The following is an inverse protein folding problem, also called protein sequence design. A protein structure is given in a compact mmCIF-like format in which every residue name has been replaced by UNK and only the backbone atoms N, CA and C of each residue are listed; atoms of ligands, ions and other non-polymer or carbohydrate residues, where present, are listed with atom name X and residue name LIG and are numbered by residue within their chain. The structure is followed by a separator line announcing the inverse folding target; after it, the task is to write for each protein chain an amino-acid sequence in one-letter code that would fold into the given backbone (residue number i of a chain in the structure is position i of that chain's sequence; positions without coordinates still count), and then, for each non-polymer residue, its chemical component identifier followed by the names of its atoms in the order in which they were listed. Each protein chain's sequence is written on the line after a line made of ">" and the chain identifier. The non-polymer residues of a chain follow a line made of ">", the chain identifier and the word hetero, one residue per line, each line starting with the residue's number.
data_IF_073510957162
#
_entry.id   IF_073510957162
#
_cell.length_a   1.000
_cell.length_b   1.000
_cell.length_c   1.000
_cell.angle_alpha   90.00
_cell.angle_beta   90.00
_cell.angle_gamma   90.00
#
_symmetry.space_group_name_H-M   'P 1'
#
loop_
_entity.id
_entity.type
_entity.pdbx_description
1 polymer ?
#
# COMPACT_ATOMS: atom_id res chain seq x y z
N UNK A 1 -21.72 -3.48 -9.57
CA UNK A 1 -21.69 -3.54 -8.28
C UNK A 1 -20.41 -4.37 -8.07
N UNK A 2 -19.20 -4.43 -8.45
CA UNK A 2 -17.84 -5.09 -8.37
C UNK A 2 -17.06 -4.31 -7.48
N UNK A 3 -16.74 -3.10 -6.96
CA UNK A 3 -16.28 -2.49 -6.61
C UNK A 3 -15.83 -2.85 -4.60
N UNK A 4 -16.46 -3.83 -4.52
CA UNK A 4 -16.62 -4.04 -2.95
C UNK A 4 -15.03 -5.07 -2.67
N UNK A 5 -14.18 -5.64 -3.24
CA UNK A 5 -13.55 -6.59 -3.08
C UNK A 5 -11.95 -5.45 -2.52
N UNK A 6 -11.72 -4.85 -3.36
CA UNK A 6 -10.77 -3.56 -3.89
C UNK A 6 -10.34 -2.62 -2.99
N UNK A 7 -12.08 -2.09 -2.23
CA UNK A 7 -11.67 -1.15 -0.89
C UNK A 7 -11.46 -1.92 0.34
N UNK A 8 -11.64 -3.46 0.52
CA UNK A 8 -11.37 -3.97 1.29
C UNK A 8 -9.63 -3.84 1.89
N UNK A 9 -8.98 -4.02 0.18
CA UNK A 9 -7.51 -4.61 0.24
C UNK A 9 -6.77 -2.93 0.77
N UNK A 10 -7.43 -2.12 0.23
CA UNK A 10 -7.33 -0.68 0.55
C UNK A 10 -7.15 -0.61 2.06
N UNK A 11 -8.52 -1.08 2.41
CA UNK A 11 -8.88 -0.17 4.08
C UNK A 11 -8.03 -0.91 4.48
N UNK A 12 -7.63 -2.22 4.49
CA UNK A 12 -6.32 -3.33 5.29
C UNK A 12 -5.05 -2.17 4.86
N UNK A 13 -4.67 -2.09 3.35
CA UNK A 13 -3.57 -1.09 3.78
C UNK A 13 -3.23 -0.10 4.37
N UNK A 14 -4.70 0.60 4.69
CA UNK A 14 -4.49 1.82 5.31
C UNK A 14 -4.16 1.76 6.94
N UNK A 15 -4.84 0.37 7.60
CA UNK A 15 -4.61 0.23 8.87
C UNK A 15 -3.14 -0.19 9.12
N UNK A 16 -2.90 -1.22 8.27
CA UNK A 16 -1.39 -1.56 8.01
C UNK A 16 -0.58 -0.62 8.35
N UNK A 17 -0.46 0.22 7.41
CA UNK A 17 0.33 1.59 7.44
C UNK A 17 0.53 2.61 8.34
N UNK A 18 -0.75 2.54 9.26
CA UNK A 18 -1.32 3.45 10.66
C UNK A 18 -0.34 2.73 11.64
N UNK A 19 -0.67 1.40 12.03
CA UNK A 19 0.10 0.65 12.80
C UNK A 19 1.95 0.78 13.04
N UNK A 20 2.06 1.16 12.11
CA UNK A 20 4.06 1.25 12.56
C UNK A 20 4.21 3.07 13.06
N UNK A 21 3.03 3.95 12.85
CA UNK A 21 3.02 5.33 13.31
C UNK A 21 3.28 4.95 15.04
N UNK A 22 2.27 4.30 15.53
CA UNK A 22 2.66 4.08 16.64
C UNK A 22 3.75 3.49 17.74
N UNK A 23 4.73 2.70 16.49
CA UNK A 23 5.97 2.25 17.25
C UNK A 23 6.83 3.41 17.49
N UNK A 24 6.76 4.52 17.23
CA UNK A 24 7.74 5.30 17.75
C UNK A 24 9.18 5.67 16.63
N UNK A 25 8.75 5.21 15.25
CA UNK A 25 9.86 5.62 14.01
C UNK A 25 10.01 7.13 14.12
N UNK A 26 11.43 7.04 13.42
CA UNK A 26 11.57 8.56 12.79
C UNK A 26 11.10 8.98 12.15
N UNK A 27 10.83 10.49 12.18
CA UNK A 27 10.11 11.32 11.55
C UNK A 27 9.86 11.31 10.30
N UNK A 28 10.88 11.20 9.59
CA UNK A 28 10.38 10.87 7.61
C UNK A 28 9.98 9.57 7.39
N UNK A 29 10.01 8.28 7.98
CA UNK A 29 9.28 7.12 8.16
C UNK A 29 7.76 7.11 8.38
N UNK A 30 7.69 8.23 9.44
CA UNK A 30 6.18 8.29 9.90
C UNK A 30 5.26 9.28 9.08
N UNK A 31 6.05 10.24 8.42
CA UNK A 31 5.62 11.06 7.26
C UNK A 31 5.44 9.80 5.77
N UNK A 32 6.21 8.98 5.12
CA UNK A 32 6.13 8.55 4.25
C UNK A 32 4.59 7.47 4.53
N UNK A 33 4.97 6.95 6.23
CA UNK A 33 3.65 5.87 6.13
C UNK A 33 2.29 6.68 6.29
N UNK A 34 1.74 8.21 6.75
CA UNK A 34 1.43 8.83 6.70
C UNK A 34 0.60 9.16 5.50
N UNK A 35 1.65 9.74 4.44
CA UNK A 35 1.35 9.72 3.33
C UNK A 35 0.81 9.01 2.31
N UNK A 36 1.66 7.32 2.42
CA UNK A 36 0.83 5.99 1.80
C UNK A 36 -0.47 5.75 2.12
N UNK A 37 -0.89 6.15 4.00
CA UNK A 37 -2.32 6.09 4.49
C UNK A 37 -3.50 7.05 3.62
N UNK A 38 -2.91 8.39 3.47
CA UNK A 38 -3.52 9.30 3.01
C UNK A 38 -3.90 8.69 1.43
N UNK A 39 -3.11 8.69 0.46
CA UNK A 39 -2.93 8.27 -0.82
C UNK A 39 -4.03 6.86 -0.40
N UNK A 40 -3.86 5.80 0.20
CA UNK A 40 -4.69 5.05 0.05
C UNK A 40 -6.42 5.05 0.14
N UNK A 41 -6.79 5.88 1.26
CA UNK A 41 -8.07 6.09 1.40
C UNK A 41 -8.34 7.58 0.23
N UNK A 42 -7.53 8.11 -0.24
CA UNK A 42 -8.18 9.24 -1.44
C UNK A 42 -8.14 8.62 -2.45
N UNK A 43 -7.66 7.57 -2.86
CA UNK A 43 -7.69 6.43 -4.13
C UNK A 43 -8.93 5.72 -4.00
N UNK A 44 -9.59 5.33 -2.60
CA UNK A 44 -10.92 5.07 -2.77
C UNK A 44 -12.60 5.52 -2.97
N UNK A 45 -11.63 6.98 -2.45
CA UNK A 45 -12.87 7.99 -3.17
C UNK A 45 -12.81 8.36 -4.62
N UNK A 46 -11.75 7.91 -5.64
CA UNK A 46 -11.90 8.27 -7.13
C UNK A 46 -12.07 7.06 -8.10
N UNK A 47 -13.23 6.27 -7.06
CA UNK A 47 -14.29 4.86 -7.55
C UNK A 47 -14.54 4.72 -9.37
N UNK A 48 -15.12 6.17 -9.35
CA UNK A 48 -15.13 6.40 -11.00
C UNK A 48 -14.43 6.45 -12.01
N UNK A 49 -13.11 6.61 -11.52
CA UNK A 49 -11.97 7.05 -12.55
C UNK A 49 -11.00 5.77 -12.41
N UNK A 50 -11.47 4.76 -12.98
CA UNK A 50 -10.19 3.38 -12.60
C UNK A 50 -8.85 3.64 -13.59
N UNK A 51 -8.42 4.52 -14.25
CA UNK A 51 -7.15 4.68 -14.84
C UNK A 51 -6.27 5.50 -13.39
N UNK A 52 -7.19 6.84 -12.39
CA UNK A 52 -6.44 7.30 -11.90
C UNK A 52 -6.35 6.37 -10.36
N UNK A 53 -7.50 5.63 -10.24
CA UNK A 53 -7.20 4.48 -9.15
C UNK A 53 -5.62 3.62 -9.29
N UNK A 54 -5.77 3.14 -10.59
CA UNK A 54 -4.71 2.28 -10.89
C UNK A 54 -2.83 3.08 -10.77
N UNK A 55 -3.43 4.56 -10.93
CA UNK A 55 -2.03 4.60 -11.05
C UNK A 55 -1.70 5.82 -9.79
N UNK A 56 -2.72 5.61 -8.90
CA UNK A 56 -2.87 6.27 -7.66
C UNK A 56 -2.08 5.02 -6.56
N UNK A 57 -2.57 3.59 -6.99
CA UNK A 57 -2.04 2.35 -6.69
C UNK A 57 -0.41 2.12 -6.59
N UNK A 58 -0.10 2.43 -7.97
CA UNK A 58 0.86 1.97 -8.14
C UNK A 58 2.50 3.47 -7.52
N UNK A 59 1.68 4.94 -7.27
CA UNK A 59 2.28 5.66 -6.37
C UNK A 59 2.78 5.30 -5.28
N UNK A 60 1.56 4.20 -4.73
CA UNK A 60 1.69 3.75 -3.23
C UNK A 60 2.70 2.67 -3.32
N UNK A 61 2.60 1.89 -4.14
CA UNK A 61 3.67 0.64 -4.58
C UNK A 61 5.15 1.38 -4.64
N UNK A 62 5.48 2.37 -5.17
CA UNK A 62 6.51 3.20 -5.14
C UNK A 62 7.01 3.58 -3.79
N UNK A 63 6.07 4.08 -3.07
CA UNK A 63 6.10 4.84 -1.90
C UNK A 63 6.91 3.53 -0.96
N UNK A 64 6.07 2.24 -0.69
CA UNK A 64 6.24 1.10 0.03
C UNK A 64 7.42 0.58 0.07
N UNK A 65 8.15 0.28 -1.54
CA UNK A 65 9.41 -0.01 -2.04
C UNK A 65 10.14 0.59 -1.49
N UNK A 66 10.41 2.01 -1.57
CA UNK A 66 10.87 3.05 -1.15
C UNK A 66 11.36 2.93 0.26
N UNK A 67 10.11 2.99 0.95
CA UNK A 67 10.00 2.53 2.63
C UNK A 67 10.64 0.97 3.02
N UNK A 68 11.00 0.10 2.04
CA UNK A 68 11.17 -1.37 2.13
C UNK A 68 12.65 -1.43 2.16
N UNK A 69 13.28 -0.44 0.82
CA UNK A 69 14.79 -0.43 1.25
C UNK A 69 15.70 0.42 1.67
N UNK A 70 14.84 1.63 2.58
CA UNK A 70 14.83 1.76 3.88
C UNK A 70 15.03 1.73 5.02
N UNK A 71 14.14 0.37 5.32
CA UNK A 71 14.26 -0.66 6.17
C UNK A 71 15.59 -1.86 6.01
N UNK A 72 15.62 -2.14 5.04
CA UNK A 72 16.52 -3.06 4.45
C UNK A 72 17.84 -2.27 4.66
N UNK A 73 18.25 -1.28 4.27
CA UNK A 73 19.67 -0.49 4.25
C UNK A 73 19.96 -0.20 6.21
N UNK A 74 18.93 -0.06 6.83
CA UNK A 74 19.20 0.43 8.01
C UNK A 74 19.66 -1.28 8.85
N UNK A 75 18.89 -2.48 8.15
CA UNK A 75 19.08 -3.99 9.10
C UNK A 75 20.23 -3.95 8.32
N UNK A 76 20.75 -3.62 7.33
CA UNK A 76 21.86 -4.14 7.13
C UNK A 76 23.08 -3.30 8.08
N UNK A 77 23.06 -1.66 7.87
CA UNK A 77 24.35 -0.88 8.57
C UNK A 77 23.85 -0.85 10.01
N UNK A 78 23.10 -1.82 10.64
CA UNK A 78 22.56 -1.24 12.13
C UNK A 78 23.18 -2.68 12.50
N UNK A 79 24.58 -2.63 13.45
CA UNK A 79 25.17 -3.39 14.59
C UNK A 79 24.19 -4.26 15.49
N UNK A 80 24.67 -5.28 15.75
CA UNK A 80 23.28 -5.91 16.67
C UNK A 80 22.78 -5.90 18.03
N UNK A 81 22.35 -4.57 17.89
CA UNK A 81 21.80 -4.43 19.23
C UNK A 81 19.96 -4.38 19.44
N UNK A 82 19.83 -4.94 20.27
CA UNK A 82 18.20 -4.96 20.66
C UNK A 82 17.53 -6.21 20.18
N UNK A 83 17.41 -7.43 21.40
CA UNK A 83 16.94 -8.67 21.43
C UNK A 83 15.49 -8.45 21.35
N UNK A 84 14.62 -7.30 21.20
CA UNK A 84 13.29 -7.50 20.37
C UNK A 84 13.43 -6.36 19.07
N UNK A 85 13.82 -7.02 17.92
CA UNK A 85 14.44 -6.54 16.33
C UNK A 85 13.40 -5.89 16.01
N UNK A 86 13.06 -4.59 16.15
CA UNK A 86 12.71 -3.61 14.98
C UNK A 86 12.78 -3.59 13.70
N UNK A 87 14.32 -4.52 13.18
CA UNK A 87 14.60 -4.93 12.74
C UNK A 87 14.33 -6.10 11.35
N UNK A 88 13.14 -7.05 12.02
CA UNK A 88 12.35 -7.82 11.27
C UNK A 88 10.76 -7.29 10.57
N UNK A 89 10.67 -6.70 12.07
CA UNK A 89 8.54 -6.42 12.17
C UNK A 89 8.88 -5.29 11.20
N UNK A 90 10.06 -4.25 10.99
CA UNK A 90 9.94 -3.07 9.89
C UNK A 90 10.05 -3.64 8.59
N UNK A 91 10.43 -4.69 8.41
CA UNK A 91 10.30 -4.69 6.71
C UNK A 91 9.11 -5.95 6.36
N UNK A 92 8.69 -6.30 7.30
CA UNK A 92 7.28 -6.97 7.12
C UNK A 92 6.12 -6.28 7.05
N UNK A 93 5.97 -5.14 7.45
CA UNK A 93 4.73 -4.41 6.95
C UNK A 93 5.00 -3.51 5.47
N UNK A 94 5.56 -3.10 5.36
CA UNK A 94 6.20 -2.67 3.59
C UNK A 94 5.50 -3.85 2.21
N UNK A 95 6.49 -4.89 2.69
CA UNK A 95 6.29 -6.08 2.02
C UNK A 95 4.77 -6.25 1.88
N UNK A 96 4.04 -6.52 3.16
CA UNK A 96 2.73 -7.03 3.27
C UNK A 96 1.87 -6.09 2.36
N UNK A 97 2.20 -4.82 2.88
CA UNK A 97 1.23 -3.48 2.10
C UNK A 97 1.57 -3.69 0.36
N UNK A 98 2.99 -3.84 0.03
CA UNK A 98 3.06 -4.00 -1.40
C UNK A 98 2.28 -5.18 -2.22
N UNK A 99 1.98 -6.52 -1.19
CA UNK A 99 1.33 -7.30 -1.83
C UNK A 99 -0.14 -7.13 -2.20
N UNK A 100 -0.96 -6.55 -0.92
CA UNK A 100 -1.89 -5.94 -0.81
C UNK A 100 -2.51 -4.84 -1.95
N UNK A 101 -1.71 -4.04 -2.01
CA UNK A 101 -1.74 -3.57 -3.08
C UNK A 101 -1.32 -3.84 -4.78
N UNK A 102 -0.52 -4.90 -4.60
CA UNK A 102 -0.93 -5.91 -6.10
C UNK A 102 -2.14 -6.47 -6.28
N UNK A 103 -2.51 -7.00 -5.51
CA UNK A 103 -3.88 -7.81 -5.61
C UNK A 103 -5.03 -6.34 -6.19
N UNK A 104 -4.98 -5.44 -5.06
CA UNK A 104 -6.08 -4.07 -5.37
C UNK A 104 -5.94 -4.45 -7.23
N UNK A 105 -4.52 -4.29 -7.64
CA UNK A 105 -3.93 -3.34 -8.65
C UNK A 105 -4.93 -4.35 -9.75
N UNK A 106 -4.94 -6.02 -9.31
CA UNK A 106 -5.31 -7.06 -10.14
C UNK A 106 -6.87 -6.82 -10.34
N UNK A 107 -7.32 -6.81 -8.86
CA UNK A 107 -8.97 -5.98 -9.39
C UNK A 107 -9.59 -5.53 -9.94
N UNK A 108 -8.51 -4.11 -9.55
CA UNK A 108 -9.11 -2.97 -10.62
C UNK A 108 -9.08 -3.49 -12.04
N UNK A 109 -7.98 -3.89 -12.55
CA UNK A 109 -7.79 -4.28 -13.79
C UNK A 109 -9.08 -5.37 -14.40
N UNK A 110 -9.41 -5.98 -13.43
CA UNK A 110 -10.43 -7.01 -13.82
C UNK A 110 -11.98 -6.25 -14.00
N UNK A 111 -12.15 -5.60 -13.03
CA UNK A 111 -13.27 -4.51 -13.01
C UNK A 111 -13.35 -3.75 -14.30
N UNK A 112 -12.16 -3.45 -14.92
CA UNK A 112 -12.21 -2.45 -15.97
C UNK A 112 -12.28 -3.13 -17.19
N UNK A 113 -12.11 -4.29 -17.34
CA UNK A 113 -12.51 -5.64 -18.56
C UNK A 113 -13.55 -5.79 -18.72
N UNK A 114 -14.15 -6.16 -17.21
CA UNK A 114 -15.65 -6.58 -17.11
C UNK A 114 -16.72 -5.26 -17.94
N UNK A 115 -16.44 -4.10 -17.45
CA UNK A 115 -17.42 -3.19 -18.06
C UNK A 115 -17.08 -2.81 -19.22
N UNK A 116 -15.56 -3.04 -19.96
CA UNK A 116 -15.52 -2.77 -21.28
C UNK A 116 -16.08 -3.76 -21.97
N UNK A 117 -16.38 -4.73 -21.70
CA UNK A 117 -16.89 -5.99 -22.23
C UNK A 117 -18.51 -6.09 -22.11
N UNK A 118 -18.99 -5.51 -21.15
CA UNK A 118 -20.78 -5.10 -21.07
C UNK A 118 -21.18 -4.13 -22.18
N UNK A 119 -19.54 -3.20 -22.29
CA UNK A 119 -20.22 -1.60 -23.19
C UNK A 119 -20.18 -2.11 -24.45
N UNK A 120 -19.73 -3.53 -25.02
CA UNK A 120 -18.79 -3.85 -26.40
C UNK A 120 -20.23 -4.80 -27.10
N UNK A 121 -21.41 -5.23 -25.65
CA UNK A 121 -22.59 -6.06 -26.00
C UNK A 121 -23.53 -5.35 -26.57
N UNK A 122 -23.76 -3.87 -26.15
CA UNK A 122 -24.96 -3.00 -26.06
C UNK A 122 -24.52 -2.02 -26.93
#
# INVERSE_FOLDING_TARGET
>A
MIQRIQTVYMLIAGIVAAMPILFGLDWLRTLLFAISAVVALYTIFKYKKRNIQQLLNWLNIVINFTLLGIFVYRMLNSSGEGIISEKGVGVFVPVLSIVFLFLANKAIRRDEKLVKSADRLR
#
